data_IF_475025055014
#
_entry.id   IF_475025055014
#
_cell.length_a   1.000
_cell.length_b   1.000
_cell.length_c   1.000
_cell.angle_alpha   90.00
_cell.angle_beta   90.00
_cell.angle_gamma   90.00
#
_symmetry.space_group_name_H-M   'P 1'
#
loop_
_entity.id
_entity.type
_entity.pdbx_description
1 polymer ?
#
# COMPACT_ATOMS: atom_id res chain seq x y z
N UNK A 1 -37.30 -26.09 -14.76
CA UNK A 1 -36.66 -25.98 -13.37
C UNK A 1 -35.62 -26.39 -13.56
N UNK A 2 -35.04 -27.73 -13.69
CA UNK A 2 -33.66 -28.31 -13.51
C UNK A 2 -33.19 -27.84 -14.42
N UNK A 3 -33.34 -27.13 -16.25
CA UNK A 3 -32.69 -26.66 -16.66
C UNK A 3 -32.16 -24.78 -16.43
N UNK A 4 -33.22 -24.30 -16.24
CA UNK A 4 -32.66 -23.01 -15.30
C UNK A 4 -31.99 -22.73 -14.08
N UNK A 5 -31.89 -23.92 -12.87
CA UNK A 5 -31.16 -23.91 -11.71
C UNK A 5 -29.17 -23.94 -12.40
N UNK A 6 -29.35 -25.14 -13.48
CA UNK A 6 -28.44 -25.46 -13.88
C UNK A 6 -27.48 -23.97 -14.77
N UNK A 7 -28.28 -23.27 -15.86
CA UNK A 7 -27.90 -22.09 -15.96
C UNK A 7 -27.67 -21.24 -14.82
N UNK A 8 -28.23 -21.11 -13.55
CA UNK A 8 -27.85 -20.04 -12.74
C UNK A 8 -26.90 -20.34 -12.03
N UNK A 9 -26.34 -21.56 -11.46
CA UNK A 9 -25.10 -22.51 -11.09
C UNK A 9 -24.07 -22.05 -12.01
N UNK A 10 -23.72 -22.35 -13.42
CA UNK A 10 -22.95 -21.81 -14.72
C UNK A 10 -22.74 -20.25 -14.60
N UNK A 11 -23.98 -19.41 -13.86
CA UNK A 11 -23.39 -18.01 -14.09
C UNK A 11 -22.99 -17.88 -12.84
N UNK A 12 -23.33 -18.36 -11.47
CA UNK A 12 -22.76 -17.91 -10.41
C UNK A 12 -21.25 -18.48 -10.73
N UNK A 13 -21.09 -19.54 -10.92
CA UNK A 13 -19.18 -20.13 -11.35
C UNK A 13 -18.68 -19.22 -11.91
N UNK A 14 -19.06 -18.84 -12.79
CA UNK A 14 -18.46 -17.97 -14.05
C UNK A 14 -18.28 -16.30 -13.15
N UNK A 15 -19.45 -15.78 -12.31
CA UNK A 15 -19.10 -14.80 -11.23
C UNK A 15 -18.05 -14.60 -10.44
N UNK A 16 -18.15 -15.59 -9.87
CA UNK A 16 -17.20 -16.16 -8.66
C UNK A 16 -16.07 -16.13 -9.10
N UNK A 17 -15.57 -16.82 -10.22
CA UNK A 17 -13.97 -17.30 -10.73
C UNK A 17 -13.88 -15.62 -11.55
N UNK A 18 -14.33 -14.74 -11.99
CA UNK A 18 -13.90 -13.77 -12.20
C UNK A 18 -13.94 -12.42 -11.24
N UNK A 19 -14.60 -12.80 -10.03
CA UNK A 19 -14.43 -12.12 -8.55
C UNK A 19 -13.08 -12.64 -8.18
N UNK A 20 -12.50 -13.91 -7.99
CA UNK A 20 -11.26 -14.60 -7.84
C UNK A 20 -9.98 -13.74 -8.68
N UNK A 21 -10.41 -14.02 -9.87
CA UNK A 21 -9.21 -13.42 -10.65
C UNK A 21 -9.09 -11.61 -10.73
N UNK A 22 -9.96 -11.04 -10.39
CA UNK A 22 -10.32 -9.37 -9.55
C UNK A 22 -9.24 -9.27 -8.73
N UNK A 23 -9.72 -10.00 -7.84
CA UNK A 23 -8.88 -10.25 -6.23
C UNK A 23 -7.20 -10.41 -6.51
N UNK A 24 -6.97 -11.91 -7.05
CA UNK A 24 -5.46 -11.75 -7.42
C UNK A 24 -4.92 -10.52 -7.82
N UNK A 25 -5.35 -10.03 -9.40
CA UNK A 25 -5.03 -8.84 -9.86
C UNK A 25 -4.70 -7.97 -8.91
N UNK A 26 -5.85 -7.49 -8.05
CA UNK A 26 -5.77 -6.53 -6.92
C UNK A 26 -4.30 -6.59 -5.80
N UNK A 27 -4.42 -7.88 -5.79
CA UNK A 27 -2.61 -8.39 -4.55
C UNK A 27 -1.88 -8.30 -5.24
N UNK A 28 -1.42 -8.80 -6.88
CA UNK A 28 -0.39 -8.17 -7.11
C UNK A 28 -0.38 -6.44 -7.47
N UNK A 29 -1.01 -5.45 -7.31
CA UNK A 29 -1.09 -4.38 -7.54
C UNK A 29 -0.46 -4.17 -6.07
N UNK A 30 -1.10 -4.31 -5.23
CA UNK A 30 -0.64 -3.96 -3.59
C UNK A 30 0.69 -4.60 -3.25
N UNK A 31 1.34 -5.25 -3.97
CA UNK A 31 2.69 -5.84 -3.58
C UNK A 31 3.66 -4.86 -4.21
N UNK A 32 3.16 -4.41 -5.71
CA UNK A 32 3.71 -3.03 -6.54
C UNK A 32 3.92 -2.23 -5.85
N UNK A 33 2.70 -1.38 -5.01
CA UNK A 33 2.29 -0.51 -4.36
C UNK A 33 3.94 -0.61 -3.25
N UNK A 34 3.13 -1.68 -2.62
CA UNK A 34 4.29 -1.84 -1.07
C UNK A 34 5.81 -1.89 -1.69
N UNK A 35 6.51 -2.35 -2.87
CA UNK A 35 7.32 -1.72 -3.35
C UNK A 35 7.73 -0.30 -3.58
N UNK A 36 7.24 0.02 -4.44
CA UNK A 36 7.05 1.24 -4.53
C UNK A 36 7.09 2.10 -3.49
N UNK A 37 6.66 2.16 -2.46
CA UNK A 37 6.67 2.88 -1.45
C UNK A 37 7.78 2.73 -0.51
N UNK A 38 8.22 1.54 -0.89
CA UNK A 38 9.70 1.19 0.04
C UNK A 38 10.51 2.17 -0.54
N UNK A 39 10.81 1.71 -2.28
CA UNK A 39 11.74 2.22 -3.23
C UNK A 39 11.84 3.92 -2.37
N UNK A 40 10.80 4.69 -2.28
CA UNK A 40 10.25 5.90 -2.48
C UNK A 40 10.95 5.95 -0.84
N UNK A 41 10.66 5.71 0.01
CA UNK A 41 11.04 5.88 1.65
C UNK A 41 12.50 5.29 1.83
N UNK A 42 13.56 4.58 0.84
CA UNK A 42 14.57 4.64 0.59
C UNK A 42 15.29 5.81 0.19
N UNK A 43 14.91 6.53 -1.18
CA UNK A 43 15.67 7.58 -1.68
C UNK A 43 14.80 8.82 -0.96
N UNK A 44 13.91 9.12 -0.31
CA UNK A 44 13.65 9.89 0.85
C UNK A 44 14.36 9.82 2.28
N UNK A 45 14.81 9.01 2.42
CA UNK A 45 16.03 8.64 3.87
C UNK A 45 17.00 9.19 3.62
N UNK A 46 17.48 8.92 2.34
CA UNK A 46 18.89 9.55 2.32
C UNK A 46 18.80 11.27 1.73
N UNK A 47 17.57 11.86 1.85
CA UNK A 47 18.20 13.22 2.00
C UNK A 47 18.67 13.38 3.96
N UNK A 48 19.77 13.65 3.94
CA UNK A 48 20.15 13.96 5.12
C UNK A 48 20.42 15.48 5.11
N UNK A 49 18.83 15.75 5.85
CA UNK A 49 18.65 17.34 6.44
C UNK A 49 19.54 17.03 7.66
N UNK A 50 20.39 18.04 7.97
CA UNK A 50 21.25 18.00 9.09
C UNK A 50 20.42 18.56 10.18
N UNK A 51 20.20 17.42 11.10
CA UNK A 51 19.58 17.91 12.12
C UNK A 51 20.48 18.77 12.88
N UNK A 52 20.80 19.88 13.00
CA UNK A 52 21.33 21.00 13.68
C UNK A 52 20.95 20.51 15.12
N UNK A 53 22.18 20.39 15.91
CA UNK A 53 21.65 19.94 17.12
C UNK A 53 21.36 21.35 17.48
N UNK A 54 20.16 21.41 18.62
CA UNK A 54 19.97 22.62 19.05
C UNK A 54 20.81 22.98 19.97
N UNK A 55 21.98 24.15 19.70
CA UNK A 55 23.08 25.08 20.39
C UNK A 55 22.57 25.50 21.72
N UNK A 56 22.98 25.05 22.80
CA UNK A 56 22.92 25.09 24.68
C UNK A 56 22.62 26.77 24.52
N UNK A 57 21.74 27.79 24.57
CA UNK A 57 21.59 29.15 25.03
C UNK A 57 21.85 28.75 26.26
N UNK A 58 22.85 29.53 26.75
CA UNK A 58 23.39 29.62 28.14
C UNK A 58 22.62 31.16 28.49
N UNK A 59 21.92 31.03 29.18
CA UNK A 59 21.15 32.37 29.86
C UNK A 59 22.68 32.84 31.08
N UNK A 60 23.32 34.01 30.21
CA UNK A 60 23.65 35.37 30.90
C UNK A 60 23.03 36.04 30.87
N UNK A 61 22.48 36.42 32.57
CA UNK A 61 22.05 37.19 32.99
C UNK A 61 22.74 37.75 34.16
N UNK A 62 23.34 39.37 34.48
CA UNK A 62 24.13 39.12 35.65
C UNK A 62 24.39 40.88 34.95
N UNK A 63 23.67 42.02 35.05
CA UNK A 63 24.12 43.16 35.81
C UNK A 63 22.60 43.56 36.59
#
# INVERSE_FOLDING_TARGET
>A
VQNLLGQMQTRFESMSQNIVSKIDEMGTKIDELEQSVNDLKAEMGTTDIPVKKPDEAKPTDSA
#
